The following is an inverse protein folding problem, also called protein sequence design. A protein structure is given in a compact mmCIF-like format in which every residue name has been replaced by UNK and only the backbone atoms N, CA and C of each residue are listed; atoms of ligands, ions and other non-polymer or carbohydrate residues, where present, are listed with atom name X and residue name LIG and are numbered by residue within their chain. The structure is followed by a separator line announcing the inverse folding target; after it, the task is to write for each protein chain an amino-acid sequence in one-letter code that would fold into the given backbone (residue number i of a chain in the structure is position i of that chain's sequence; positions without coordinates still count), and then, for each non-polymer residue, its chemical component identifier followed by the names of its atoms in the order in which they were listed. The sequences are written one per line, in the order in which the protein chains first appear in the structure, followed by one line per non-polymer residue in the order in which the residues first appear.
data_IF_263873896909
#
_entry.id   IF_263873896909
#
_cell.length_a   1.000
_cell.length_b   1.000
_cell.length_c   1.000
_cell.angle_alpha   90.00
_cell.angle_beta   90.00
_cell.angle_gamma   90.00
#
_symmetry.space_group_name_H-M   'P 1'
#
loop_
_entity.id
_entity.type
_entity.pdbx_description
1 polymer ?
#
# COMPACT_ATOMS: atom_id res chain seq x y z
N UNK A 1 45.18 -49.64 -16.60
CA UNK A 1 45.02 -48.67 -16.91
C UNK A 1 43.94 -47.43 -17.61
N UNK A 2 43.14 -48.90 -18.21
CA UNK A 2 41.59 -48.56 -18.37
C UNK A 2 40.84 -47.96 -17.25
N UNK A 3 40.51 -48.80 -16.44
CA UNK A 3 40.05 -48.49 -15.31
C UNK A 3 40.04 -46.56 -14.73
N UNK A 4 41.28 -46.78 -14.28
CA UNK A 4 41.74 -45.28 -14.11
C UNK A 4 41.33 -44.26 -15.07
N UNK A 5 41.40 -44.21 -15.91
CA UNK A 5 41.34 -43.36 -17.18
C UNK A 5 39.60 -43.12 -17.44
N UNK A 6 38.52 -43.99 -16.96
CA UNK A 6 37.02 -44.11 -17.05
C UNK A 6 36.78 -43.02 -15.68
N UNK A 7 37.62 -43.35 -14.52
CA UNK A 7 37.35 -42.81 -13.44
C UNK A 7 37.28 -41.29 -12.95
N UNK A 8 38.49 -40.89 -13.83
CA UNK A 8 39.00 -40.19 -14.43
C UNK A 8 38.45 -38.85 -15.20
N UNK A 9 37.45 -39.78 -16.04
CA UNK A 9 36.78 -38.85 -16.87
C UNK A 9 35.41 -38.55 -16.72
N UNK A 10 34.71 -39.51 -15.91
CA UNK A 10 33.55 -39.23 -14.97
C UNK A 10 33.83 -38.40 -13.86
N UNK A 11 34.79 -38.20 -13.33
CA UNK A 11 35.11 -37.36 -12.38
C UNK A 11 35.29 -35.65 -13.06
N UNK A 12 36.13 -35.56 -14.58
CA UNK A 12 35.85 -34.50 -14.96
C UNK A 12 35.10 -33.80 -15.60
N UNK A 13 34.11 -34.93 -15.80
CA UNK A 13 32.26 -34.54 -16.06
C UNK A 13 31.64 -34.01 -15.33
N UNK A 14 32.18 -34.29 -14.06
CA UNK A 14 30.96 -33.66 -12.80
C UNK A 14 31.66 -32.40 -12.71
N UNK A 15 33.39 -32.18 -12.46
CA UNK A 15 33.39 -30.72 -12.35
C UNK A 15 32.72 -29.73 -13.32
N UNK A 16 32.90 -30.24 -15.02
CA UNK A 16 32.28 -29.20 -15.97
C UNK A 16 30.70 -28.88 -15.66
N UNK A 17 29.91 -29.61 -15.14
CA UNK A 17 28.58 -29.58 -14.67
C UNK A 17 28.36 -29.04 -13.32
N UNK A 18 29.30 -27.93 -12.50
CA UNK A 18 29.14 -27.64 -11.31
C UNK A 18 29.18 -26.02 -11.18
N UNK A 19 28.88 -25.19 -12.26
CA UNK A 19 28.43 -24.02 -12.13
C UNK A 19 26.88 -23.85 -11.95
N UNK A 20 26.62 -24.00 -10.83
CA UNK A 20 25.24 -23.21 -10.55
C UNK A 20 24.71 -21.90 -11.41
N UNK A 21 24.11 -21.55 -12.33
CA UNK A 21 23.05 -20.83 -13.26
C UNK A 21 22.71 -19.62 -11.85
N UNK A 22 23.89 -18.83 -11.47
CA UNK A 22 23.04 -17.95 -10.55
C UNK A 22 22.35 -16.91 -11.21
N UNK A 23 21.34 -15.55 -10.80
CA UNK A 23 21.22 -14.12 -11.49
C UNK A 23 20.95 -13.90 -10.05
N UNK A 24 20.96 -11.99 -10.23
CA UNK A 24 20.68 -11.09 -9.17
C UNK A 24 19.78 -10.29 -9.40
N UNK A 25 18.75 -10.03 -8.31
CA UNK A 25 17.81 -8.69 -8.41
C UNK A 25 18.48 -7.71 -7.59
N UNK A 26 18.42 -6.41 -8.03
CA UNK A 26 18.92 -5.71 -7.01
C UNK A 26 17.25 -4.65 -7.57
N UNK A 27 16.07 -4.47 -5.95
CA UNK A 27 15.39 -3.35 -6.16
C UNK A 27 15.91 -2.33 -5.18
N UNK A 28 15.93 -1.25 -5.86
CA UNK A 28 15.66 0.14 -5.14
C UNK A 28 14.65 0.96 -4.65
N UNK A 29 14.34 1.41 -3.31
CA UNK A 29 13.45 2.05 -3.59
C UNK A 29 13.61 3.47 -3.73
N UNK A 30 12.72 4.19 -4.97
CA UNK A 30 12.96 5.58 -5.54
C UNK A 30 12.04 6.26 -4.54
N UNK A 31 11.08 6.36 -3.71
CA UNK A 31 9.76 6.61 -3.81
C UNK A 31 9.72 8.10 -2.40
N UNK A 32 11.21 8.72 -1.72
CA UNK A 32 11.12 9.31 -0.78
C UNK A 32 10.84 9.02 0.54
N UNK A 33 10.07 7.95 0.67
CA UNK A 33 9.71 7.76 2.02
C UNK A 33 9.72 6.12 2.15
N UNK A 34 9.90 5.37 3.40
CA UNK A 34 9.85 3.91 3.29
C UNK A 34 9.23 3.12 2.46
N UNK A 35 9.35 1.83 2.42
CA UNK A 35 9.00 0.65 1.19
C UNK A 35 9.25 -0.31 1.57
N UNK A 36 8.02 -1.08 2.00
CA UNK A 36 7.94 -2.84 1.91
C UNK A 36 8.44 -3.44 0.66
N UNK A 37 9.37 -4.15 0.19
CA UNK A 37 9.08 -5.07 -0.75
C UNK A 37 9.18 -6.41 -0.12
N UNK A 38 8.46 -7.33 -1.00
CA UNK A 38 9.12 -9.41 -1.31
C UNK A 38 9.82 -9.70 -2.51
N UNK A 39 10.31 -10.21 -2.58
CA UNK A 39 11.29 -10.38 -3.57
C UNK A 39 11.28 -12.21 -3.82
N UNK A 40 10.20 -12.67 -4.23
CA UNK A 40 10.23 -14.20 -4.03
C UNK A 40 9.81 -14.75 -3.17
N UNK A 41 8.71 -13.64 -2.06
CA UNK A 41 8.55 -14.65 -0.58
C UNK A 41 9.50 -13.77 0.44
N UNK A 42 10.71 -13.24 0.36
CA UNK A 42 11.46 -12.79 1.13
C UNK A 42 11.40 -11.32 1.69
N UNK A 43 10.77 -10.93 2.92
CA UNK A 43 10.67 -9.48 3.18
C UNK A 43 11.80 -8.37 3.38
N UNK A 44 11.86 -7.21 2.78
CA UNK A 44 12.36 -6.17 3.36
C UNK A 44 11.92 -5.15 3.50
N UNK A 45 12.51 -4.29 4.18
CA UNK A 45 12.34 -2.78 4.83
C UNK A 45 13.19 -2.03 4.10
N UNK A 46 13.03 -0.64 3.20
CA UNK A 46 13.47 -0.39 2.50
C UNK A 46 13.27 1.54 3.26
N UNK A 47 14.22 1.84 4.12
CA UNK A 47 14.85 3.50 4.06
C UNK A 47 14.68 4.11 2.54
N UNK A 48 14.57 5.51 2.47
CA UNK A 48 14.61 5.95 1.42
C UNK A 48 16.33 5.77 0.59
N UNK A 49 15.98 5.68 -0.80
CA UNK A 49 17.12 5.61 -1.66
C UNK A 49 17.76 4.27 -1.29
N UNK A 50 17.56 3.38 -0.26
CA UNK A 50 18.01 2.09 0.29
C UNK A 50 17.47 0.84 -0.81
N UNK A 51 18.17 -0.26 -0.80
CA UNK A 51 18.13 -1.30 -1.80
C UNK A 51 18.47 -2.79 -0.72
N UNK A 52 17.40 -3.59 -1.52
CA UNK A 52 17.69 -5.39 -1.56
C UNK A 52 18.32 -5.89 -2.67
N UNK A 53 18.99 -6.63 -2.62
CA UNK A 53 19.86 -7.84 -3.44
C UNK A 53 19.16 -9.06 -2.85
N UNK A 54 18.92 -9.97 -3.86
CA UNK A 54 18.73 -11.58 -3.85
C UNK A 54 19.27 -12.08 -5.26
N UNK A 55 20.16 -13.25 -4.93
CA UNK A 55 20.51 -14.42 -5.35
C UNK A 55 19.68 -15.53 -5.81
N UNK A 56 19.37 -15.27 -6.76
CA UNK A 56 18.18 -16.86 -7.69
C UNK A 56 19.03 -17.81 -7.72
N UNK A 57 18.68 -19.03 -7.23
CA UNK A 57 19.13 -19.98 -7.83
C UNK A 57 18.76 -20.61 -9.45
N UNK A 58 18.98 -20.76 -10.37
CA UNK A 58 18.62 -21.36 -11.62
C UNK A 58 18.27 -22.65 -11.98
N UNK A 59 19.43 -23.14 -10.83
CA UNK A 59 19.85 -24.86 -11.35
C UNK A 59 18.59 -25.83 -10.94
N UNK A 60 17.21 -25.01 -9.75
CA UNK A 60 16.18 -25.92 -9.46
C UNK A 60 15.31 -26.22 -10.56
N UNK A 61 14.89 -25.09 -12.04
CA UNK A 61 14.70 -25.33 -12.74
C UNK A 61 14.63 -26.63 -13.98
N UNK A 62 15.65 -27.15 -13.66
CA UNK A 62 15.93 -27.96 -14.64
C UNK A 62 17.29 -27.85 -15.60
N UNK A 63 18.32 -28.75 -16.11
CA UNK A 63 19.24 -28.88 -16.31
C UNK A 63 20.09 -28.23 -17.23
N UNK A 64 19.17 -26.95 -17.95
CA UNK A 64 19.65 -25.66 -18.57
C UNK A 64 18.43 -24.31 -18.60
N UNK A 65 17.68 -24.20 -17.38
CA UNK A 65 17.37 -22.66 -17.48
C UNK A 65 17.63 -22.26 -17.49
N UNK A 66 18.40 -21.22 -18.59
CA UNK A 66 19.62 -19.88 -18.08
C UNK A 66 18.24 -18.58 -17.75
N UNK A 67 17.26 -18.95 -17.26
CA UNK A 67 16.04 -17.73 -16.97
C UNK A 67 15.40 -18.26 -15.75
N UNK A 68 14.81 -17.51 -14.79
CA UNK A 68 14.06 -17.33 -13.57
C UNK A 68 12.59 -16.26 -14.14
N UNK A 69 11.20 -16.35 -13.56
CA UNK A 69 10.59 -15.50 -13.20
C UNK A 69 10.70 -15.13 -11.83
N UNK A 70 10.85 -14.10 -11.32
CA UNK A 70 10.92 -13.69 -10.15
C UNK A 70 9.55 -12.60 -9.71
N UNK A 71 8.87 -12.86 -8.96
CA UNK A 71 7.73 -11.63 -8.37
C UNK A 71 8.67 -10.59 -7.23
N UNK A 72 8.43 -9.72 -7.86
CA UNK A 72 8.47 -8.14 -6.72
C UNK A 72 7.15 -8.06 -6.55
N UNK A 73 6.75 -8.16 -5.34
CA UNK A 73 5.54 -6.98 -5.03
C UNK A 73 5.90 -6.57 -3.54
N UNK A 74 5.06 -5.58 -3.38
CA UNK A 74 5.55 -4.19 -2.15
C UNK A 74 4.18 -3.40 -1.87
N UNK A 75 4.20 -1.97 -0.72
CA UNK A 75 3.66 -1.18 -0.54
C UNK A 75 4.96 -0.22 0.24
N UNK A 76 4.17 1.18 0.08
CA UNK A 76 4.56 2.13 1.10
C UNK A 76 4.05 3.82 1.45
N UNK A 77 4.37 4.35 2.06
CA UNK A 77 3.60 5.45 2.19
C UNK A 77 3.13 5.99 1.31
N UNK A 78 3.64 6.04 0.22
CA UNK A 78 3.58 6.91 -1.02
C UNK A 78 3.60 6.15 -2.12
N UNK A 79 3.20 4.73 -1.97
CA UNK A 79 3.17 3.48 -3.07
C UNK A 79 2.15 3.16 -2.77
N UNK A 80 1.43 2.68 -3.70
CA UNK A 80 -0.07 1.74 -3.89
C UNK A 80 0.64 0.69 -3.75
N UNK A 81 0.01 -0.53 -3.53
CA UNK A 81 0.44 -2.00 -3.78
C UNK A 81 0.55 -2.35 -5.15
N UNK A 82 2.18 -2.83 -5.07
CA UNK A 82 2.17 -3.60 -6.53
C UNK A 82 2.75 -4.94 -6.30
N UNK A 83 2.89 -5.86 -7.79
CA UNK A 83 3.60 -6.80 -7.73
C UNK A 83 3.18 -7.21 -9.60
N UNK A 84 4.91 -7.39 -9.54
CA UNK A 84 5.31 -7.89 -10.79
C UNK A 84 6.60 -8.76 -10.67
N UNK A 85 6.63 -9.50 -12.67
CA UNK A 85 7.12 -10.71 -12.37
C UNK A 85 8.17 -9.87 -13.15
N UNK A 86 9.85 -10.32 -13.08
CA UNK A 86 11.01 -9.93 -13.04
C UNK A 86 11.38 -11.03 -13.84
N UNK A 87 12.07 -11.66 -15.12
CA UNK A 87 12.42 -12.24 -15.91
C UNK A 87 14.20 -12.26 -15.28
N UNK A 88 14.88 -12.87 -14.53
CA UNK A 88 16.08 -13.15 -14.04
C UNK A 88 16.97 -14.16 -15.15
N UNK A 89 18.39 -13.71 -15.32
CA UNK A 89 19.00 -14.52 -16.47
C UNK A 89 20.20 -14.82 -15.62
N UNK A 90 21.21 -15.89 -15.84
CA UNK A 90 22.18 -16.46 -15.37
C UNK A 90 23.45 -15.04 -15.74
N UNK A 91 24.49 -15.37 -14.65
CA UNK A 91 25.39 -14.52 -14.61
C UNK A 91 24.97 -12.94 -15.00
N UNK A 92 23.80 -12.11 -14.62
CA UNK A 92 23.14 -10.64 -14.51
C UNK A 92 22.78 -10.60 -13.57
N UNK A 93 22.45 -9.30 -13.45
CA UNK A 93 21.90 -8.87 -12.14
C UNK A 93 20.98 -7.38 -12.82
N UNK A 94 19.52 -8.15 -12.58
CA UNK A 94 18.38 -7.29 -12.80
C UNK A 94 18.22 -6.15 -11.45
N UNK A 95 18.21 -4.68 -12.22
CA UNK A 95 17.73 -3.54 -11.59
C UNK A 95 16.56 -3.04 -11.58
N UNK A 96 15.95 -2.87 -10.64
CA UNK A 96 14.25 -2.60 -10.31
C UNK A 96 14.30 -1.47 -9.42
N UNK A 97 13.81 -0.55 -10.50
CA UNK A 97 13.74 1.10 -9.39
C UNK A 97 12.19 1.19 -9.34
N UNK A 98 12.04 1.38 -7.72
CA UNK A 98 10.33 1.31 -7.27
C UNK A 98 10.30 3.16 -6.99
N UNK A 99 9.27 3.78 -7.67
CA UNK A 99 9.19 5.28 -7.71
C UNK A 99 7.85 5.62 -7.26
N UNK A 100 7.59 6.68 -6.34
CA UNK A 100 6.29 6.84 -5.84
C UNK A 100 5.23 7.16 -6.65
N UNK A 101 3.65 6.87 -6.60
CA UNK A 101 2.70 6.75 -7.40
C UNK A 101 1.53 7.33 -6.76
N UNK A 102 1.60 7.98 -5.65
CA UNK A 102 0.65 8.63 -4.73
C UNK A 102 1.45 9.67 -4.44
N UNK A 103 1.06 10.36 -3.36
CA UNK A 103 1.23 11.40 -1.65
C UNK A 103 0.23 10.68 -1.25
N UNK A 104 0.82 11.42 0.39
CA UNK A 104 0.26 10.85 1.75
C UNK A 104 -0.26 11.89 2.29
N UNK A 105 -1.01 11.75 3.63
CA UNK A 105 -1.57 12.69 4.61
C UNK A 105 -1.38 11.76 5.90
N UNK A 106 -0.33 12.61 6.45
CA UNK A 106 0.23 12.33 8.43
C UNK A 106 -0.90 13.37 9.03
N UNK A 107 -2.19 12.57 9.89
CA UNK A 107 -2.19 13.50 10.83
C UNK A 107 -1.78 13.16 12.02
N UNK A 108 -1.20 14.11 12.97
CA UNK A 108 -0.37 13.92 13.88
C UNK A 108 -1.30 14.65 15.10
N UNK A 109 -1.44 14.10 16.34
CA UNK A 109 -2.31 14.33 17.59
C UNK A 109 -1.23 14.67 18.33
N UNK A 110 -1.08 16.05 18.73
CA UNK A 110 -0.55 16.96 18.94
C UNK A 110 -1.32 17.24 20.30
N UNK A 111 -1.80 16.91 20.56
CA UNK A 111 -3.19 17.52 22.10
C UNK A 111 -2.65 16.56 22.79
N UNK A 112 -3.29 17.47 23.74
CA UNK A 112 -4.24 16.00 24.93
C UNK A 112 -5.18 15.05 24.82
N UNK A 113 -5.98 15.20 23.50
CA UNK A 113 -7.27 14.67 23.56
C UNK A 113 -7.05 13.59 22.57
N UNK A 114 -8.49 12.96 22.28
CA UNK A 114 -8.44 11.99 21.72
C UNK A 114 -8.92 12.47 20.63
N UNK A 115 -8.54 12.03 19.07
CA UNK A 115 -8.87 12.13 17.62
C UNK A 115 -10.15 10.71 17.48
N UNK A 116 -11.14 11.14 17.21
CA UNK A 116 -12.21 9.81 17.45
C UNK A 116 -12.70 9.79 15.53
N UNK A 117 -12.34 10.82 14.89
CA UNK A 117 -12.83 11.08 13.19
C UNK A 117 -11.70 11.35 12.35
N UNK A 118 -11.37 11.06 11.46
CA UNK A 118 -10.79 12.07 10.43
C UNK A 118 -11.54 11.98 9.07
N UNK A 119 -11.61 13.04 7.98
CA UNK A 119 -12.23 13.34 6.86
C UNK A 119 -11.21 13.85 6.18
N UNK A 120 -11.18 12.95 5.17
CA UNK A 120 -10.33 13.05 3.93
C UNK A 120 -10.88 13.47 2.55
N UNK A 121 -10.95 14.46 2.23
CA UNK A 121 -12.06 14.62 1.03
C UNK A 121 -11.26 15.27 -0.01
N UNK A 122 -10.95 15.12 -1.44
CA UNK A 122 -10.64 16.02 -2.73
C UNK A 122 -11.18 17.62 -2.58
N UNK A 123 -10.80 18.22 -3.06
CA UNK A 123 -11.48 20.11 -2.67
C UNK A 123 -12.60 19.93 -3.54
N UNK A 124 -12.46 19.18 -4.47
CA UNK A 124 -13.86 19.31 -5.41
C UNK A 124 -14.76 18.69 -5.48
N UNK A 125 -15.13 17.84 -4.49
CA UNK A 125 -16.00 17.57 -3.70
C UNK A 125 -17.16 18.28 -2.78
N UNK A 126 -18.14 18.44 -2.67
CA UNK A 126 -19.22 18.85 -1.87
C UNK A 126 -19.51 18.56 -0.58
N UNK A 127 -19.34 16.97 -0.23
CA UNK A 127 -19.52 16.08 0.96
C UNK A 127 -18.13 16.01 1.63
N UNK A 128 -17.91 15.60 2.85
CA UNK A 128 -16.90 15.08 3.55
C UNK A 128 -16.68 13.65 3.31
N UNK A 129 -17.50 12.80 2.98
CA UNK A 129 -17.68 11.52 2.99
C UNK A 129 -17.81 10.67 4.08
N UNK A 130 -17.50 9.69 4.27
CA UNK A 130 -17.52 8.95 5.53
C UNK A 130 -16.11 9.19 6.46
N UNK A 131 -16.02 8.72 7.29
CA UNK A 131 -14.95 8.73 8.36
C UNK A 131 -13.67 7.42 8.25
N UNK A 132 -12.70 8.44 7.69
CA UNK A 132 -11.09 7.36 7.04
C UNK A 132 -10.64 6.83 8.21
N UNK A 133 -11.14 7.14 9.82
CA UNK A 133 -10.38 7.09 10.50
C UNK A 133 -11.14 5.51 11.30
N UNK A 134 -10.03 4.16 10.95
CA UNK A 134 -10.26 3.27 12.19
C UNK A 134 -9.44 2.97 13.35
N UNK A 135 -10.72 3.42 14.47
CA UNK A 135 -10.36 3.74 15.30
C UNK A 135 -10.09 4.90 16.10
N UNK A 136 -8.83 5.25 16.80
CA UNK A 136 -8.52 6.69 17.39
C UNK A 136 -6.80 6.44 17.28
N UNK A 137 -6.71 8.18 17.39
CA UNK A 137 -5.36 8.87 17.22
C UNK A 137 -5.00 9.55 18.81
N UNK A 138 -4.64 8.63 19.28
CA UNK A 138 -4.44 8.76 21.01
C UNK A 138 -3.41 10.00 20.82
N UNK A 139 -2.85 11.13 21.54
CA UNK A 139 -2.14 11.71 22.29
C UNK A 139 -1.16 11.75 21.77
N UNK A 140 -0.05 12.29 21.17
CA UNK A 140 1.52 12.01 20.47
C UNK A 140 1.16 11.07 19.48
N UNK A 141 0.41 10.94 18.97
CA UNK A 141 0.20 9.50 17.69
C UNK A 141 0.28 10.35 16.57
N UNK A 142 0.42 9.48 15.92
CA UNK A 142 0.14 9.76 13.64
C UNK A 142 -0.47 8.67 13.46
N UNK A 143 -1.27 9.18 12.05
CA UNK A 143 -1.94 8.11 11.51
C UNK A 143 -1.50 8.91 10.35
N UNK A 144 -1.64 7.59 9.50
CA UNK A 144 -1.61 8.02 7.55
C UNK A 144 -2.20 7.76 6.50
N UNK A 145 -2.56 8.26 5.51
CA UNK A 145 -3.28 7.41 4.74
C UNK A 145 -2.68 7.74 3.24
N UNK A 146 -2.82 6.94 2.24
CA UNK A 146 -1.92 7.25 0.81
C UNK A 146 -3.51 8.60 -0.19
N UNK A 147 -3.05 8.52 -0.56
CA UNK A 147 -3.72 9.76 -1.54
C UNK A 147 -3.51 9.83 -3.24
N UNK A 148 -4.23 10.06 -4.06
CA UNK A 148 -4.06 10.34 -5.56
C UNK A 148 -3.64 11.71 -4.97
N UNK A 149 -2.80 12.19 -6.16
CA UNK A 149 -2.43 13.28 -6.10
C UNK A 149 -3.51 14.92 -6.88
N UNK A 150 -3.49 15.68 -5.82
CA UNK A 150 -4.21 16.48 -6.40
C UNK A 150 -4.90 17.53 -4.99
N UNK A 151 -5.56 18.49 -5.04
CA UNK A 151 -5.82 19.08 -3.72
C UNK A 151 -6.69 18.19 -2.77
N UNK A 152 -7.08 18.44 -1.53
CA UNK A 152 -7.26 17.55 -1.00
C UNK A 152 -7.59 18.37 0.36
N UNK A 153 -9.00 17.98 0.90
CA UNK A 153 -9.66 18.54 2.65
C UNK A 153 -9.20 18.13 3.66
N UNK A 154 -8.84 18.17 5.20
CA UNK A 154 -8.80 17.47 5.78
C UNK A 154 -9.82 17.87 7.24
N UNK A 155 -10.52 16.84 7.35
CA UNK A 155 -11.23 17.28 9.36
C UNK A 155 -10.85 16.27 9.83
N UNK A 156 -10.29 17.03 10.86
CA UNK A 156 -10.51 15.98 12.18
C UNK A 156 -11.55 16.71 13.47
N UNK A 157 -11.81 15.64 14.06
CA UNK A 157 -12.95 15.86 15.36
C UNK A 157 -12.25 14.71 16.88
N UNK A 158 -12.34 16.00 17.52
CA UNK A 158 -11.67 14.94 18.78
C UNK A 158 -13.00 14.12 19.58
N UNK A 159 -12.46 13.77 20.81
CA UNK A 159 -13.63 12.70 21.56
C UNK A 159 -14.70 13.99 22.56
N UNK A 160 -14.62 15.42 22.28
CA UNK A 160 -15.21 16.16 22.78
C UNK A 160 -15.99 16.76 21.68
N UNK A 161 -15.93 15.95 20.52
CA UNK A 161 -16.48 16.95 19.41
C UNK A 161 -16.08 18.18 18.81
N UNK A 162 -14.99 18.82 19.20
CA UNK A 162 -14.61 19.63 18.64
C UNK A 162 -13.47 19.52 17.45
N UNK A 163 -13.17 20.65 16.34
CA UNK A 163 -13.06 19.77 14.55
C UNK A 163 -12.06 20.94 14.68
N UNK A 164 -10.78 20.52 13.68
CA UNK A 164 -10.08 21.72 13.18
C UNK A 164 -10.18 21.14 11.37
N UNK A 165 -9.98 22.04 10.77
CA UNK A 165 -10.52 22.04 9.04
C UNK A 165 -9.03 22.40 8.45
N UNK A 166 -8.52 22.11 7.74
CA UNK A 166 -7.82 22.53 6.33
C UNK A 166 -7.98 22.40 5.00
N UNK A 167 -8.34 23.23 3.95
CA UNK A 167 -8.87 23.60 2.87
C UNK A 167 -8.22 23.62 1.37
N UNK A 168 -7.84 23.32 0.54
CA UNK A 168 -7.39 22.93 -0.65
C UNK A 168 -5.83 22.57 -0.23
N UNK A 169 -5.58 22.09 0.41
CA UNK A 169 -4.13 21.32 0.40
C UNK A 169 -3.82 20.78 -0.78
N UNK A 170 -2.81 21.45 -1.97
CA UNK A 170 -2.40 20.65 -2.77
C UNK A 170 -1.14 19.30 -2.48
N UNK A 171 -1.57 18.47 -2.65
CA UNK A 171 -0.69 17.01 -2.76
C UNK A 171 0.12 16.64 -3.61
N UNK A 172 1.04 16.15 -4.26
CA UNK A 172 2.00 15.81 -5.19
C UNK A 172 2.36 14.22 -5.22
N UNK A 173 2.67 13.76 -6.09
CA UNK A 173 2.89 11.96 -6.42
C UNK A 173 4.58 12.41 -5.34
N UNK A 174 4.37 11.33 -4.25
CA UNK A 174 5.77 11.45 -3.65
C UNK A 174 6.30 12.24 -2.25
N UNK A 175 5.15 13.18 -2.08
CA UNK A 175 4.75 14.31 -1.01
C UNK A 175 3.96 13.88 0.00
N UNK A 176 4.57 14.08 0.95
CA UNK A 176 3.83 13.57 2.65
C UNK A 176 2.91 14.83 2.94
N UNK A 177 1.91 15.26 2.86
CA UNK A 177 1.37 16.35 3.88
C UNK A 177 1.10 16.13 5.37
N UNK A 178 1.55 17.55 6.09
CA UNK A 178 1.21 17.21 7.84
C UNK A 178 0.23 18.34 8.03
N UNK A 179 -0.80 17.80 8.64
CA UNK A 179 -2.11 18.11 9.18
C UNK A 179 -1.56 17.76 11.13
N UNK A 180 -1.29 18.68 11.75
CA UNK A 180 -0.94 19.04 13.12
C UNK A 180 -2.23 19.20 13.96
N UNK A 181 -3.22 18.11 14.31
CA UNK A 181 -3.93 18.50 15.52
C UNK A 181 -3.23 19.45 16.77
N UNK A 182 -3.25 20.40 17.74
CA UNK A 182 -2.91 20.83 18.59
C UNK A 182 -4.12 20.64 19.47
N UNK A 183 -5.32 20.02 19.46
CA UNK A 183 -6.37 20.41 20.66
C UNK A 183 -6.83 22.04 19.91
N UNK A 184 -8.18 22.28 20.60
CA UNK A 184 -8.81 23.64 21.10
C UNK A 184 -9.03 23.53 22.05
N UNK A 185 -8.16 24.89 23.22
CA UNK A 185 -8.86 25.43 23.89
C UNK A 185 -9.51 26.78 24.03
N UNK A 186 -9.70 26.89 22.30
CA UNK A 186 -10.85 28.45 22.25
C UNK A 186 -12.13 27.95 21.46
N UNK A 187 -13.09 27.99 21.79
CA UNK A 187 -14.40 27.97 21.27
C UNK A 187 -14.60 28.39 19.95
N UNK A 188 -14.08 29.81 20.29
CA UNK A 188 -13.95 30.85 19.20
C UNK A 188 -13.23 30.50 17.55
N UNK A 189 -12.30 29.12 17.46
CA UNK A 189 -12.09 28.73 17.01
C UNK A 189 -12.61 27.87 16.15
N UNK A 190 -14.07 27.46 16.60
CA UNK A 190 -15.12 26.07 16.17
C UNK A 190 -15.92 26.89 15.22
N UNK A 191 -15.43 28.34 15.15
CA UNK A 191 -16.74 29.06 14.42
C UNK A 191 -15.90 29.48 13.00
N UNK A 192 -14.93 29.15 12.68
CA UNK A 192 -14.59 29.45 11.58
C UNK A 192 -15.63 28.57 10.79
N UNK A 193 -16.30 29.66 9.44
CA UNK A 193 -17.25 28.95 9.06
C UNK A 193 -17.25 27.83 7.69
N UNK A 194 -17.66 26.66 7.78
CA UNK A 194 -17.71 25.81 7.07
C UNK A 194 -17.14 26.46 5.41
N UNK A 195 -16.43 25.89 4.98
CA UNK A 195 -16.25 26.68 3.35
C UNK A 195 -17.85 26.27 2.97
N UNK A 196 -17.79 27.13 2.49
CA UNK A 196 -19.57 27.57 1.48
C UNK A 196 -19.65 26.74 0.41
N UNK A 197 -18.58 25.81 -0.04
CA UNK A 197 -18.99 24.59 -1.36
C UNK A 197 -19.35 23.58 -0.44
N UNK A 198 -18.54 23.25 1.33
CA UNK A 198 -18.86 22.05 1.59
C UNK A 198 -20.35 22.01 2.58
N UNK A 199 -21.20 22.80 1.91
CA UNK A 199 -22.29 22.26 2.80
C UNK A 199 -23.15 21.34 2.40
N UNK A 200 -23.44 20.31 3.15
CA UNK A 200 -24.50 19.90 3.19
C UNK A 200 -24.79 18.31 2.70
N UNK A 201 -24.13 17.32 3.05
CA UNK A 201 -24.80 15.92 2.89
C UNK A 201 -24.24 15.59 4.61
N UNK A 202 -25.64 15.35 5.62
CA UNK A 202 -25.55 14.94 6.47
C UNK A 202 -26.40 13.34 6.29
N UNK A 203 -25.90 12.12 6.72
CA UNK A 203 -26.27 10.61 6.62
C UNK A 203 -27.06 10.63 7.78
N UNK A 204 -26.66 11.42 8.77
CA UNK A 204 -27.43 10.77 9.80
C UNK A 204 -28.54 11.62 10.31
N UNK A 205 -30.09 11.55 10.06
CA UNK A 205 -30.86 11.57 10.50
C UNK A 205 -32.01 10.47 9.72
N UNK A 206 -31.98 9.01 10.06
CA UNK A 206 -32.81 8.49 9.49
C UNK A 206 -32.45 7.32 10.46
N UNK A 207 -32.88 7.13 11.91
CA UNK A 207 -33.17 6.45 12.81
C UNK A 207 -34.10 6.74 13.50
N UNK A 208 -35.25 5.90 13.27
CA UNK A 208 -36.40 5.20 13.56
C UNK A 208 -37.54 5.27 13.13
N UNK A 209 -37.98 3.56 12.42
CA UNK A 209 -39.56 3.48 12.84
C UNK A 209 -39.60 3.03 11.27
N UNK A 210 -40.21 2.02 11.18
CA UNK A 210 -41.08 0.95 10.43
C UNK A 210 -41.18 -0.45 9.84
N UNK A 211 -41.05 -1.20 11.07
CA UNK A 211 -41.64 -2.57 10.97
C UNK A 211 -41.85 -2.80 9.49
N UNK A 212 -41.35 -3.24 8.53
CA UNK A 212 -42.28 -4.61 7.92
C UNK A 212 -40.62 -5.75 7.04
N UNK A 213 -41.48 -7.01 8.37
CA UNK A 213 -40.67 -8.06 7.39
C UNK A 213 -41.53 -8.39 6.27
N UNK A 214 -40.62 -7.81 5.33
CA UNK A 214 -41.30 -8.68 3.70
C UNK A 214 -40.25 -9.71 3.33
N UNK A 215 -40.64 -11.27 3.72
CA UNK A 215 -40.29 -11.84 3.14
C UNK A 215 -39.90 -12.20 1.59
N UNK A 216 -38.29 -11.76 1.14
CA UNK A 216 -37.89 -12.11 0.22
C UNK A 216 -37.85 -13.67 -0.26
N UNK A 217 -38.84 -13.68 -1.26
CA UNK A 217 -39.07 -15.60 -1.74
C UNK A 217 -38.10 -15.18 -2.82
N UNK A 218 -36.75 -16.11 -2.54
CA UNK A 218 -35.77 -16.40 -4.08
C UNK A 218 -36.90 -17.30 -5.27
N UNK A 219 -36.78 -16.90 -6.30
CA UNK A 219 -37.19 -17.96 -7.13
C UNK A 219 -36.58 -19.10 -7.58
N UNK A 220 -36.65 -20.25 -7.69
CA UNK A 220 -36.24 -21.56 -7.62
C UNK A 220 -34.83 -21.88 -9.05
N UNK A 221 -34.06 -22.16 -8.68
CA UNK A 221 -33.06 -22.26 -9.65
C UNK A 221 -33.50 -23.48 -10.68
N UNK A 222 -33.83 -23.56 -11.82
CA UNK A 222 -34.16 -24.73 -12.79
C UNK A 222 -32.79 -24.95 -13.18
N UNK A 223 -32.45 -25.89 -12.93
CA UNK A 223 -31.56 -26.75 -13.44
C UNK A 223 -31.85 -26.88 -15.21
N UNK A 224 -30.82 -27.22 -15.93
CA UNK A 224 -30.92 -27.11 -17.48
C UNK A 224 -30.88 -28.66 -17.87
N UNK A 225 -32.28 -29.22 -18.50
CA UNK A 225 -32.08 -30.26 -19.22
C UNK A 225 -30.81 -30.52 -20.20
N UNK A 226 -30.36 -31.83 -20.10
CA UNK A 226 -28.79 -32.27 -20.85
C UNK A 226 -29.51 -33.48 -21.59
N UNK A 227 -30.39 -33.01 -22.97
CA UNK A 227 -30.23 -34.04 -23.80
C UNK A 227 -29.10 -34.08 -24.78
N UNK A 228 -29.14 -35.70 -25.09
CA UNK A 228 -28.55 -36.34 -25.53
C UNK A 228 -28.30 -36.29 -27.36
#
# INVERSE_FOLDING_TARGET
MYRFLKLSFLVMIIFIFGCSAEGEIKVTNKTGEWLQVKIDGDTYDLDDYEYAEKTIDLSDYGLYSDEKEVTVEGEGLVKWEFSKDYTIKADKTKKVNIYADCGAIKVWNSSYRTIVSVYLSPSSNYNWGYDDLDGYIYSGYIHSWRCASGYWDVKVIDDYGYYSTSYDNYISVGEVYWFTYYGSNNPEMMNQPENPTKQKANPQSDKFGDDRTEKLQFPEHREPDIDN
#
